data_IF_678838108898
#
_entry.id   IF_678838108898
#
_cell.length_a   1.000
_cell.length_b   1.000
_cell.length_c   1.000
_cell.angle_alpha   90.00
_cell.angle_beta   90.00
_cell.angle_gamma   90.00
#
_symmetry.space_group_name_H-M   'P 1'
#
loop_
_entity.id
_entity.type
_entity.pdbx_description
1 polymer ?
#
# COMPACT_ATOMS: atom_id res chain seq x y z
N UNK A 1 19.35 60.06 -44.71
CA UNK A 1 19.37 59.11 -44.79
C UNK A 1 20.63 57.98 -43.44
N UNK A 2 20.06 58.04 -41.83
CA UNK A 2 19.95 57.10 -41.15
C UNK A 2 19.10 55.76 -41.11
N UNK A 3 20.35 54.80 -41.40
CA UNK A 3 19.35 53.20 -40.48
C UNK A 3 18.86 53.06 -39.51
N UNK A 4 17.67 52.69 -39.23
CA UNK A 4 17.29 52.27 -37.87
C UNK A 4 17.18 51.05 -37.77
N UNK A 5 17.74 50.40 -37.13
CA UNK A 5 17.77 49.08 -36.59
C UNK A 5 16.58 49.02 -35.32
N UNK A 6 16.16 47.90 -35.87
CA UNK A 6 14.80 47.46 -34.99
C UNK A 6 15.22 47.06 -33.16
N UNK A 7 14.40 47.01 -32.75
CA UNK A 7 14.98 47.06 -30.88
C UNK A 7 15.25 45.31 -31.50
N UNK A 8 16.23 44.78 -30.51
CA UNK A 8 16.38 43.49 -29.59
C UNK A 8 15.31 43.64 -28.28
N UNK A 9 13.69 43.36 -28.35
CA UNK A 9 13.46 43.36 -27.04
C UNK A 9 12.37 41.81 -27.16
N UNK A 10 13.49 40.79 -26.65
CA UNK A 10 12.81 39.31 -27.02
C UNK A 10 13.72 38.43 -26.12
N UNK A 11 14.47 38.60 -25.03
CA UNK A 11 15.11 37.51 -24.53
C UNK A 11 14.18 37.51 -23.19
N UNK A 12 13.16 36.41 -23.46
CA UNK A 12 12.35 35.71 -22.21
C UNK A 12 13.29 35.48 -21.38
N UNK A 13 13.09 35.62 -20.11
CA UNK A 13 14.07 35.73 -18.79
C UNK A 13 13.93 34.30 -18.44
N UNK A 14 15.05 33.74 -18.62
CA UNK A 14 15.02 32.14 -18.16
C UNK A 14 14.96 32.27 -16.67
N UNK A 15 13.44 32.05 -16.13
CA UNK A 15 13.08 31.88 -14.79
C UNK A 15 13.89 30.75 -14.45
N UNK A 16 14.39 30.90 -13.51
CA UNK A 16 15.45 30.35 -12.57
C UNK A 16 14.70 28.95 -12.29
N UNK A 17 14.30 28.00 -13.29
CA UNK A 17 13.96 26.63 -12.86
C UNK A 17 14.46 26.26 -11.63
N UNK A 18 13.79 26.06 -10.38
CA UNK A 18 14.32 25.15 -9.26
C UNK A 18 14.62 23.69 -9.67
N UNK A 19 16.13 23.79 -9.43
CA UNK A 19 16.44 22.08 -10.00
C UNK A 19 15.44 21.03 -9.26
N UNK A 20 14.51 20.34 -10.00
CA UNK A 20 13.74 19.62 -9.27
C UNK A 20 14.48 18.61 -8.48
N UNK A 21 14.10 18.57 -7.34
CA UNK A 21 14.79 17.75 -6.04
C UNK A 21 13.80 16.29 -6.78
N UNK A 22 14.47 15.36 -6.57
CA UNK A 22 14.06 13.71 -6.95
C UNK A 22 13.15 13.80 -6.45
N UNK A 23 12.16 14.43 -5.40
CA UNK A 23 10.77 14.23 -5.12
C UNK A 23 9.73 14.86 -6.47
N UNK A 24 10.12 15.83 -7.12
CA UNK A 24 9.30 16.55 -7.79
C UNK A 24 8.96 16.16 -9.07
N UNK A 25 10.06 15.12 -9.56
CA UNK A 25 10.14 14.45 -11.15
C UNK A 25 8.79 13.26 -10.94
N UNK A 26 8.27 13.07 -9.79
CA UNK A 26 7.68 11.74 -10.36
C UNK A 26 6.23 11.78 -9.66
N UNK A 27 5.83 13.42 -9.14
CA UNK A 27 4.71 14.34 -8.91
C UNK A 27 4.87 14.56 -10.37
N UNK A 28 5.18 15.42 -10.94
CA UNK A 28 4.78 15.46 -12.31
C UNK A 28 4.83 14.76 -13.28
N UNK A 29 5.69 13.97 -13.42
CA UNK A 29 5.24 12.85 -13.95
C UNK A 29 3.70 11.82 -13.76
N UNK A 30 3.51 11.53 -12.64
CA UNK A 30 2.21 11.56 -12.34
C UNK A 30 1.05 12.27 -12.75
N UNK A 31 1.06 13.58 -12.66
CA UNK A 31 0.38 14.56 -12.81
C UNK A 31 0.27 14.92 -14.57
N UNK A 32 1.10 14.92 -15.31
CA UNK A 32 1.33 14.76 -16.26
C UNK A 32 0.39 13.63 -17.25
N UNK A 33 1.10 11.96 -16.81
CA UNK A 33 0.34 11.05 -17.06
C UNK A 33 -0.89 10.84 -16.56
N UNK A 34 -1.83 10.88 -15.37
CA UNK A 34 -3.26 11.43 -15.34
C UNK A 34 -3.99 11.95 -16.22
N UNK A 35 -3.60 13.55 -16.55
CA UNK A 35 -3.81 14.06 -17.62
C UNK A 35 -3.91 13.57 -19.10
N UNK A 36 -2.44 12.81 -19.48
CA UNK A 36 -2.87 11.96 -20.52
C UNK A 36 -3.28 10.61 -20.40
N UNK A 37 -3.85 9.70 -19.38
CA UNK A 37 -4.38 8.42 -19.56
C UNK A 37 -6.04 8.71 -19.80
N UNK A 38 -6.42 10.26 -19.19
CA UNK A 38 -7.87 10.33 -19.63
C UNK A 38 -7.66 10.90 -21.02
N UNK A 39 -6.65 10.81 -21.75
CA UNK A 39 -6.57 11.19 -23.40
C UNK A 39 -5.99 10.34 -24.11
N UNK A 40 -5.70 9.01 -23.33
CA UNK A 40 -4.65 7.93 -24.25
C UNK A 40 -5.71 6.67 -24.06
N UNK A 41 -6.94 6.65 -23.82
CA UNK A 41 -7.62 5.45 -23.76
C UNK A 41 -7.76 5.00 -24.92
N UNK A 42 -7.06 5.24 -25.95
CA UNK A 42 -6.98 4.89 -27.39
C UNK A 42 -5.65 3.35 -27.48
N UNK A 43 -4.39 3.92 -26.97
CA UNK A 43 -3.34 2.91 -27.26
C UNK A 43 -2.07 2.74 -26.30
N UNK A 44 -2.28 1.74 -25.57
CA UNK A 44 -1.92 1.49 -23.84
C UNK A 44 -1.52 0.17 -24.23
N UNK A 45 -0.09 -0.72 -23.86
CA UNK A 45 0.61 -1.83 -24.29
C UNK A 45 -0.21 -3.00 -23.37
N UNK A 46 -1.02 -2.56 -22.61
CA UNK A 46 -2.35 -3.54 -22.00
C UNK A 46 -3.45 -3.18 -21.35
N UNK A 47 -3.99 -4.16 -22.04
CA UNK A 47 -5.50 -3.28 -21.95
C UNK A 47 -5.60 -2.85 -20.07
N UNK A 48 -6.12 -1.89 -19.66
CA UNK A 48 -6.76 -1.70 -18.24
C UNK A 48 -7.98 -2.55 -17.70
N UNK A 49 -8.30 -3.17 -18.30
CA UNK A 49 -9.24 -5.05 -17.73
C UNK A 49 -7.71 -6.05 -17.62
N UNK A 50 -6.38 -6.09 -17.76
CA UNK A 50 -5.66 -6.96 -17.41
C UNK A 50 -5.12 -6.33 -16.33
N UNK A 51 -4.96 -5.16 -15.87
CA UNK A 51 -4.13 -4.53 -15.35
C UNK A 51 -5.45 -4.94 -13.07
N UNK A 52 -6.82 -4.25 -13.61
CA UNK A 52 -7.33 -4.78 -12.68
C UNK A 52 -7.44 -6.76 -12.56
N UNK A 53 -7.67 -6.76 -13.74
CA UNK A 53 -7.89 -8.83 -13.38
C UNK A 53 -6.97 -9.52 -13.09
N UNK A 54 -5.48 -8.47 -12.38
CA UNK A 54 -4.43 -8.55 -11.50
C UNK A 54 -4.68 -8.64 -10.37
N UNK A 55 -5.22 -7.26 -9.97
CA UNK A 55 -6.18 -6.65 -8.90
C UNK A 55 -7.12 -7.56 -8.30
N UNK A 56 -7.87 -8.07 -8.72
CA UNK A 56 -8.59 -9.04 -8.77
C UNK A 56 -8.61 -10.74 -7.77
N UNK A 57 -7.31 -11.08 -9.01
CA UNK A 57 -6.47 -12.24 -8.32
C UNK A 57 -5.72 -11.78 -7.24
N UNK A 58 -5.33 -10.96 -7.06
CA UNK A 58 -5.02 -10.61 -5.19
C UNK A 58 -5.29 -10.70 -4.30
N UNK A 59 -6.88 -10.47 -4.45
CA UNK A 59 -7.85 -9.96 -3.83
C UNK A 59 -8.06 -11.60 -3.20
N UNK A 60 -8.82 -12.37 -4.52
CA UNK A 60 -8.83 -13.70 -4.52
C UNK A 60 -8.01 -14.17 -3.25
N UNK A 61 -6.66 -14.61 -3.62
CA UNK A 61 -5.26 -14.34 -2.80
C UNK A 61 -5.56 -14.18 -1.14
N UNK A 62 -6.37 -12.93 -1.01
CA UNK A 62 -6.17 -12.66 0.42
C UNK A 62 -7.35 -13.21 0.91
N UNK A 63 -8.24 -13.22 0.07
CA UNK A 63 -9.62 -13.86 0.79
C UNK A 63 -9.08 -15.15 1.43
N UNK A 64 -9.03 -16.48 0.47
CA UNK A 64 -8.41 -17.44 0.89
C UNK A 64 -7.40 -17.84 1.93
N UNK A 65 -6.46 -16.30 2.00
CA UNK A 65 -5.38 -16.50 3.49
C UNK A 65 -6.39 -16.95 4.37
N UNK A 66 -7.40 -16.11 4.36
CA UNK A 66 -8.30 -15.69 5.86
C UNK A 66 -8.84 -17.19 6.34
N UNK A 67 -9.32 -17.88 5.35
CA UNK A 67 -9.82 -18.83 4.85
C UNK A 67 -8.84 -19.97 5.80
N UNK A 68 -7.90 -19.92 5.88
CA UNK A 68 -6.57 -21.03 6.13
C UNK A 68 -6.22 -21.09 7.36
N UNK A 69 -6.14 -22.26 8.38
CA UNK A 69 -5.89 -22.40 9.63
C UNK A 69 -4.68 -22.61 9.48
N UNK A 70 -3.93 -22.54 8.97
CA UNK A 70 -2.09 -22.88 9.19
C UNK A 70 -1.30 -21.59 8.82
N UNK A 71 -0.86 -21.28 9.87
CA UNK A 71 -0.30 -19.89 9.81
C UNK A 71 1.07 -19.50 8.79
N UNK A 72 1.63 -20.84 8.49
CA UNK A 72 2.69 -20.86 7.55
C UNK A 72 2.22 -20.63 5.47
N UNK A 73 0.88 -21.06 5.52
CA UNK A 73 0.41 -21.18 4.31
C UNK A 73 -0.52 -19.59 4.43
N UNK A 74 -1.27 -19.39 5.39
CA UNK A 74 -1.87 -17.71 5.34
C UNK A 74 -0.62 -16.47 5.34
N UNK A 75 0.25 -16.65 5.40
CA UNK A 75 1.19 -15.49 5.13
C UNK A 75 1.83 -16.20 4.09
N UNK A 76 1.75 -17.15 3.33
CA UNK A 76 2.47 -17.15 2.26
C UNK A 76 1.21 -16.76 1.12
N UNK A 77 0.17 -17.17 1.14
CA UNK A 77 -0.83 -16.24 0.38
C UNK A 77 -0.91 -15.26 0.71
N UNK A 78 -0.75 -14.55 1.62
CA UNK A 78 -0.71 -13.00 1.41
C UNK A 78 0.84 -12.23 1.03
N UNK A 79 1.06 -13.09 1.19
CA UNK A 79 2.92 -12.44 -0.06
C UNK A 79 2.13 -13.22 -0.85
N UNK A 80 1.65 -13.86 -1.67
CA UNK A 80 1.22 -14.00 -2.82
C UNK A 80 0.50 -12.34 -3.11
N UNK A 81 -0.62 -12.57 -2.71
CA UNK A 81 -1.44 -11.10 -2.75
C UNK A 81 -0.67 -9.79 -2.55
N UNK A 82 0.23 -9.52 -1.65
CA UNK A 82 0.87 -8.84 -1.98
C UNK A 82 1.78 -8.22 -2.94
N UNK A 83 2.41 -9.41 -3.57
CA UNK A 83 3.23 -9.45 -5.03
C UNK A 83 2.00 -9.14 -5.74
N UNK A 84 1.03 -9.25 -6.09
CA UNK A 84 0.28 -9.66 -7.26
C UNK A 84 -0.16 -8.21 -7.21
N UNK A 85 -1.07 -7.13 -6.06
CA UNK A 85 -0.88 -5.92 -5.92
C UNK A 85 0.37 -4.88 -5.95
N UNK A 86 1.57 -5.19 -5.55
CA UNK A 86 2.75 -4.74 -5.75
C UNK A 86 2.71 -4.58 -7.62
N UNK A 87 2.79 -5.95 -8.06
CA UNK A 87 2.80 -5.69 -9.62
C UNK A 87 1.83 -5.16 -10.55
N UNK A 88 0.38 -4.81 -10.00
CA UNK A 88 -0.74 -3.77 -10.39
C UNK A 88 -0.15 -2.20 -9.85
N UNK A 89 0.60 -2.01 -8.77
CA UNK A 89 0.29 -0.95 -8.42
C UNK A 89 1.36 -0.40 -9.49
N UNK A 90 2.71 -1.39 -9.51
CA UNK A 90 3.99 -0.83 -10.85
C UNK A 90 3.43 -0.92 -12.03
N UNK A 91 2.02 -1.33 -12.63
CA UNK A 91 1.32 -1.09 -13.80
C UNK A 91 0.67 -0.35 -13.85
N UNK A 92 0.24 0.39 -12.60
CA UNK A 92 -0.45 2.03 -12.46
C UNK A 92 0.42 3.07 -11.80
N UNK A 93 1.86 2.71 -12.56
CA UNK A 93 2.62 4.06 -11.63
C UNK A 93 2.44 4.88 -10.83
N UNK A 94 2.25 4.14 -9.41
CA UNK A 94 1.84 3.75 -8.23
C UNK A 94 2.99 3.35 -7.21
N UNK A 95 4.15 3.83 -7.68
CA UNK A 95 5.54 3.76 -7.08
C UNK A 95 5.29 3.80 -5.41
N UNK A 96 5.05 4.63 -4.76
CA UNK A 96 4.57 4.30 -3.62
C UNK A 96 4.14 3.67 -3.10
N UNK A 97 3.07 2.93 -3.08
CA UNK A 97 2.10 2.01 -3.21
C UNK A 97 3.19 0.55 -3.01
N UNK A 98 3.73 0.66 -4.21
CA UNK A 98 4.83 -0.44 -5.35
C UNK A 98 5.47 -0.76 -3.81
N UNK A 99 5.91 -0.09 -3.55
CA UNK A 99 7.38 0.12 -2.89
C UNK A 99 7.12 -0.69 -1.05
N UNK A 100 5.35 0.13 -0.30
CA UNK A 100 5.06 -0.40 0.77
C UNK A 100 4.80 -1.65 0.72
N UNK A 101 4.17 -2.13 -0.84
CA UNK A 101 3.68 -3.67 -0.77
C UNK A 101 5.39 -4.50 -0.34
N UNK A 102 6.56 -3.98 -1.24
CA UNK A 102 7.37 -4.66 -0.94
C UNK A 102 8.22 -4.73 0.02
N UNK A 103 7.83 -3.81 0.78
CA UNK A 103 7.93 -4.09 2.55
C UNK A 103 6.67 -5.11 3.16
N UNK A 104 5.97 -5.04 2.83
CA UNK A 104 4.51 -6.13 3.17
C UNK A 104 5.04 -7.55 2.83
N UNK A 105 5.72 -7.65 1.39
CA UNK A 105 6.01 -9.61 1.20
C UNK A 105 7.08 -9.72 1.99
N UNK A 106 7.98 -8.51 1.93
CA UNK A 106 8.93 -8.79 3.23
C UNK A 106 8.82 -9.15 4.43
N UNK A 107 8.02 -8.65 5.12
CA UNK A 107 7.08 -8.85 6.29
C UNK A 107 6.38 -10.12 6.58
N UNK A 108 6.06 -10.27 5.69
CA UNK A 108 4.94 -11.43 5.36
C UNK A 108 5.93 -12.61 5.25
N UNK A 109 6.69 -12.48 4.67
CA UNK A 109 8.13 -13.62 4.12
C UNK A 109 8.90 -13.61 5.92
N UNK A 110 9.18 -12.45 6.81
CA UNK A 110 9.58 -12.73 8.05
C UNK A 110 8.93 -13.39 8.70
N UNK A 111 7.21 -13.06 8.98
CA UNK A 111 6.38 -14.14 9.47
C UNK A 111 6.32 -15.07 9.41
N UNK A 112 6.39 -15.95 8.16
CA UNK A 112 6.36 -17.54 7.69
C UNK A 112 7.82 -18.19 8.47
N UNK A 113 8.67 -17.37 8.26
CA UNK A 113 9.41 -17.99 9.47
C UNK A 113 9.65 -17.18 10.80
N UNK A 114 8.90 -16.73 11.63
CA UNK A 114 8.85 -16.74 12.86
C UNK A 114 9.12 -17.75 14.06
N UNK A 115 8.79 -18.58 13.52
CA UNK A 115 8.65 -20.23 14.60
C UNK A 115 10.23 -20.60 14.80
N UNK A 116 11.08 -20.37 13.16
CA UNK A 116 12.13 -20.91 12.97
C UNK A 116 12.92 -19.38 13.46
N UNK A 117 13.21 -18.54 13.38
CA UNK A 117 14.01 -17.70 14.19
C UNK A 117 13.79 -16.82 14.87
N UNK A 118 14.57 -16.83 15.90
CA UNK A 118 14.23 -16.60 17.67
C UNK A 118 14.40 -14.84 17.39
N UNK A 119 15.07 -14.24 16.26
CA UNK A 119 15.38 -12.88 16.34
C UNK A 119 14.32 -12.03 15.71
N UNK A 120 12.99 -12.95 14.71
CA UNK A 120 12.20 -12.37 14.29
C UNK A 120 11.02 -11.86 15.72
N UNK A 121 10.91 -12.76 16.41
CA UNK A 121 9.69 -12.74 17.88
C UNK A 121 10.74 -11.78 18.34
N UNK A 122 11.71 -10.75 18.82
CA UNK A 122 11.97 -10.27 19.14
C UNK A 122 11.77 -8.53 19.02
N UNK A 123 10.92 -7.44 19.79
CA UNK A 123 10.22 -6.48 19.96
C UNK A 123 11.03 -5.46 19.35
N UNK A 124 12.08 -5.49 18.36
CA UNK A 124 12.94 -4.72 17.55
C UNK A 124 12.94 -5.08 16.18
N UNK A 125 12.17 -6.22 15.88
CA UNK A 125 11.65 -6.46 14.40
C UNK A 125 10.81 -5.63 13.91
N UNK A 126 9.80 -5.09 14.18
CA UNK A 126 8.67 -4.69 14.07
C UNK A 126 9.35 -2.97 13.57
N UNK A 127 9.76 -2.32 14.52
CA UNK A 127 10.66 -1.72 14.96
C UNK A 127 11.96 -1.11 13.41
N UNK A 128 12.60 -2.05 13.12
CA UNK A 128 13.54 -2.12 12.22
C UNK A 128 12.16 -1.83 10.54
N UNK A 129 11.81 -2.74 10.80
CA UNK A 129 10.45 -2.86 9.19
C UNK A 129 9.71 -1.42 9.34
N UNK A 130 9.20 -0.74 10.61
CA UNK A 130 8.99 0.56 10.45
C UNK A 130 10.24 1.68 10.19
N UNK A 131 11.20 1.68 10.21
CA UNK A 131 12.04 1.92 9.90
C UNK A 131 12.42 1.85 8.32
N UNK A 132 12.08 1.12 7.40
CA UNK A 132 12.31 1.09 6.76
C UNK A 132 11.34 1.11 5.31
N UNK A 133 10.15 1.15 6.48
CA UNK A 133 9.05 1.81 5.54
C UNK A 133 9.26 3.43 5.59
N UNK A 134 9.64 4.02 6.56
CA UNK A 134 9.53 5.16 6.34
C UNK A 134 11.09 5.83 5.66
N UNK A 135 12.16 5.26 5.38
CA UNK A 135 12.91 5.37 4.22
C UNK A 135 12.45 4.94 2.85
N UNK A 136 11.70 4.31 2.78
CA UNK A 136 11.00 3.97 1.47
C UNK A 136 10.27 5.06 1.20
N UNK A 137 8.99 5.85 1.92
CA UNK A 137 7.97 6.89 2.37
C UNK A 137 9.21 8.16 1.98
N UNK A 138 10.47 8.37 2.31
CA UNK A 138 11.20 9.97 1.86
C UNK A 138 11.63 9.31 0.60
N UNK A 139 12.35 8.00 0.59
CA UNK A 139 12.72 7.87 -1.06
C UNK A 139 11.69 8.31 -1.74
N UNK A 140 9.99 7.83 -1.81
CA UNK A 140 9.29 7.22 -2.85
C UNK A 140 8.19 8.81 -2.22
N UNK A 141 8.47 9.81 -1.95
CA UNK A 141 7.83 10.98 -1.22
C UNK A 141 7.09 11.12 -2.42
N UNK A 142 5.67 11.14 -2.68
CA UNK A 142 4.86 11.38 -4.41
C UNK A 142 4.11 12.43 -3.21
N UNK A 143 3.48 12.88 -2.35
CA UNK A 143 2.50 13.64 -1.65
C UNK A 143 1.83 12.82 -0.66
N UNK A 144 1.08 13.85 -0.45
CA UNK A 144 -0.25 13.12 1.10
C UNK A 144 -0.69 12.09 1.23
N UNK A 145 -0.60 11.43 -0.19
CA UNK A 145 -1.08 9.89 -0.61
C UNK A 145 0.10 8.60 -0.32
N UNK A 146 1.27 8.95 -0.12
CA UNK A 146 2.36 7.94 0.28
C UNK A 146 2.22 8.61 1.79
N UNK A 147 2.07 9.11 2.47
CA UNK A 147 1.98 9.33 3.78
C UNK A 147 0.65 7.94 4.15
N UNK A 148 -0.74 7.68 3.72
CA UNK A 148 -1.75 6.80 4.06
C UNK A 148 -1.29 5.17 3.79
N UNK A 149 -0.55 4.78 2.51
CA UNK A 149 0.03 4.01 2.14
C UNK A 149 1.10 3.77 3.31
N UNK A 150 1.82 4.54 3.93
CA UNK A 150 3.31 3.96 5.20
C UNK A 150 2.18 4.18 6.60
N UNK A 151 1.16 4.84 6.53
CA UNK A 151 0.67 5.08 8.02
C UNK A 151 -0.14 3.44 8.36
N UNK A 152 -0.87 3.38 7.18
CA UNK A 152 -1.35 1.96 6.91
C UNK A 152 -0.96 0.32 7.10
N UNK A 153 0.93 0.91 6.90
CA UNK A 153 1.48 -0.26 7.06
C UNK A 153 2.19 -0.62 7.69
N UNK A 154 2.64 0.73 8.41
CA UNK A 154 3.32 0.48 9.92
C UNK A 154 2.46 0.23 11.23
N UNK A 155 0.98 1.18 11.04
CA UNK A 155 0.09 0.51 12.38
C UNK A 155 -0.04 -1.01 11.93
N UNK A 156 -0.17 -1.80 11.00
CA UNK A 156 -0.30 -3.12 10.82
C UNK A 156 0.78 -3.69 11.29
N UNK A 157 1.56 -3.50 10.91
CA UNK A 157 3.27 -4.10 11.15
C UNK A 157 3.39 -4.28 12.99
N UNK A 158 3.07 -3.30 13.63
CA UNK A 158 3.34 -3.12 15.34
C UNK A 158 2.54 -4.11 15.16
N UNK A 159 1.00 -4.17 14.78
CA UNK A 159 -0.18 -4.92 15.90
C UNK A 159 0.11 -6.51 15.20
N UNK A 160 0.36 -6.92 14.37
CA UNK A 160 0.87 -8.19 13.91
C UNK A 160 2.43 -8.76 15.03
N UNK A 161 3.19 -8.12 15.10
CA UNK A 161 4.13 -8.27 16.48
C UNK A 161 3.39 -8.67 18.29
N UNK A 162 2.27 -7.36 17.85
CA UNK A 162 1.59 -7.70 19.45
C UNK A 162 0.64 -8.94 19.96
N UNK A 163 0.52 -9.93 18.69
CA UNK A 163 -0.25 -10.91 18.56
C UNK A 163 -1.52 -11.28 19.15
N UNK A 164 -2.21 -10.35 19.47
CA UNK A 164 -3.06 -10.13 20.02
C UNK A 164 -4.45 -9.37 18.93
N UNK A 165 -5.00 -11.02 18.58
CA UNK A 165 -6.11 -10.88 17.44
C UNK A 165 -7.42 -9.66 17.86
N UNK A 166 -7.66 -9.63 18.86
CA UNK A 166 -8.33 -8.60 19.22
C UNK A 166 -7.72 -6.98 18.53
N UNK A 167 -6.43 -6.90 19.07
CA UNK A 167 -5.56 -5.28 18.20
C UNK A 167 -5.18 -5.58 16.63
N UNK A 168 -4.77 -6.43 16.11
CA UNK A 168 -5.67 -6.88 14.86
C UNK A 168 -6.17 -6.06 14.04
N UNK A 169 -7.49 -6.82 14.89
CA UNK A 169 -9.15 -6.75 14.08
C UNK A 169 -9.10 -5.01 14.09
N UNK A 170 -8.90 -4.34 15.82
CA UNK A 170 -9.11 -2.81 16.14
C UNK A 170 -8.15 -2.12 15.25
N UNK A 171 -6.95 -2.56 15.19
CA UNK A 171 -6.39 -1.17 14.33
C UNK A 171 -6.12 -1.72 12.80
N UNK A 172 -6.55 -2.92 12.12
CA UNK A 172 -6.82 -2.62 10.99
C UNK A 172 -8.46 -2.21 10.73
N UNK A 173 -9.33 -2.22 11.52
CA UNK A 173 -10.34 -1.69 10.43
C UNK A 173 -10.13 -0.04 11.00
N UNK A 174 -9.92 0.42 12.05
CA UNK A 174 -9.87 1.78 12.11
C UNK A 174 -9.17 2.51 11.33
N UNK A 175 -7.04 1.92 11.69
CA UNK A 175 -6.91 2.98 10.44
C UNK A 175 -6.37 1.81 9.54
N UNK A 176 -5.64 0.92 9.58
CA UNK A 176 -4.91 0.29 8.23
C UNK A 176 -5.91 0.31 6.95
N UNK A 177 -7.02 -0.15 7.46
CA UNK A 177 -8.66 -0.61 6.07
C UNK A 177 -8.23 0.72 5.66
N UNK A 178 -9.11 1.91 6.34
CA UNK A 178 -9.53 3.08 5.80
C UNK A 178 -8.29 3.93 5.10
N UNK A 179 -7.42 3.80 5.46
CA UNK A 179 -6.21 4.34 5.08
C UNK A 179 -5.91 3.68 3.61
N UNK A 180 -5.73 1.99 3.45
CA UNK A 180 -5.54 1.45 2.32
C UNK A 180 -6.90 1.83 1.53
N UNK A 181 -7.67 2.19 1.66
CA UNK A 181 -8.92 2.34 1.09
C UNK A 181 -9.09 3.63 0.21
N UNK A 182 -8.95 4.68 1.28
CA UNK A 182 -8.60 6.05 0.67
C UNK A 182 -7.25 6.21 -0.71
N UNK A 183 -6.26 5.38 -0.21
CA UNK A 183 -5.29 5.66 -1.03
C UNK A 183 -5.62 4.31 -2.57
N UNK A 184 -6.54 3.39 -2.53
CA UNK A 184 -6.59 2.66 -3.44
C UNK A 184 -7.57 3.28 -4.86
N UNK A 185 -8.90 4.28 -3.72
CA UNK A 185 -9.33 5.12 -4.48
C UNK A 185 -8.54 6.08 -5.00
N UNK A 186 -7.38 7.00 -4.21
CA UNK A 186 -6.73 7.67 -5.25
C UNK A 186 -5.81 6.83 -7.06
N UNK A 187 -5.57 5.80 -6.44
CA UNK A 187 -4.55 5.12 -7.15
C UNK A 187 -5.65 4.15 -8.18
N UNK A 188 -7.26 4.47 -8.05
CA UNK A 188 -8.25 3.92 -8.84
C UNK A 188 -7.63 2.74 -8.88
N UNK A 189 -7.34 1.60 -7.79
CA UNK A 189 -7.26 -0.10 -7.91
C UNK A 189 -8.19 -0.52 -7.32
N UNK A 190 -9.35 -0.66 -8.40
CA UNK A 190 -10.81 -1.41 -8.11
C UNK A 190 -10.37 -2.60 -7.43
N UNK A 191 -9.36 -3.60 -7.42
CA UNK A 191 -9.41 -4.66 -6.71
C UNK A 191 -8.94 -4.41 -5.37
N UNK A 192 -7.67 -3.45 -5.02
CA UNK A 192 -7.50 -2.94 -3.72
C UNK A 192 -8.92 -2.09 -2.99
N UNK A 193 -9.66 -1.53 -3.69
CA UNK A 193 -10.49 -0.95 -3.25
C UNK A 193 -11.75 -2.10 -2.72
N UNK A 194 -11.70 -3.31 -3.22
CA UNK A 194 -12.38 -4.53 -2.91
C UNK A 194 -12.50 -5.28 -1.75
N UNK A 195 -10.83 -5.13 -2.22
CA UNK A 195 -10.43 -6.40 -1.03
C UNK A 195 -10.82 -5.73 0.71
N UNK A 196 -9.83 -4.37 0.64
CA UNK A 196 -10.64 -3.18 1.92
C UNK A 196 -11.96 -3.41 2.08
N UNK A 197 -12.81 -3.23 1.11
CA UNK A 197 -14.49 -2.97 1.32
C UNK A 197 -14.80 -4.38 2.24
N UNK A 198 -13.94 -6.16 1.48
CA UNK A 198 -15.08 -6.93 2.08
C UNK A 198 -14.06 -6.88 3.30
N UNK A 199 -12.61 -6.44 4.00
CA UNK A 199 -12.11 -6.66 5.14
C UNK A 199 -13.36 -5.77 6.04
N UNK A 200 -12.93 -4.58 5.67
CA UNK A 200 -14.14 -3.79 6.44
C UNK A 200 -15.41 -4.21 6.53
N UNK A 201 -16.45 -4.94 6.13
CA UNK A 201 -17.32 -5.65 5.88
C UNK A 201 -17.10 -6.96 7.06
N UNK A 202 -16.41 -7.71 6.49
CA UNK A 202 -15.77 -8.94 7.24
C UNK A 202 -15.86 -8.43 8.68
N UNK A 203 -15.03 -7.35 9.17
CA UNK A 203 -14.42 -7.16 10.63
C UNK A 203 -16.28 -6.86 11.27
N UNK A 204 -16.53 -5.67 10.54
CA UNK A 204 -18.35 -5.15 11.30
C UNK A 204 -19.37 -6.16 11.58
N UNK A 205 -19.61 -7.27 10.41
CA UNK A 205 -19.80 -8.25 10.82
C UNK A 205 -19.92 -9.16 12.06
N UNK A 206 -18.22 -9.85 11.85
CA UNK A 206 -17.22 -9.90 13.30
C UNK A 206 -18.31 -9.72 14.45
N UNK A 207 -17.86 -7.61 15.25
CA UNK A 207 -18.48 -6.60 15.98
C UNK A 207 -19.92 -6.89 15.97
N UNK A 208 -20.33 -7.36 15.54
CA UNK A 208 -21.96 -7.24 15.44
C UNK A 208 -22.75 -8.45 15.44
N UNK A 209 -21.71 -9.56 15.11
CA UNK A 209 -22.38 -10.67 15.46
C UNK A 209 -22.00 -11.50 17.03
N UNK A 210 -20.83 -10.96 16.98
CA UNK A 210 -20.05 -11.90 18.55
C UNK A 210 -19.57 -10.31 19.48
N UNK A 211 -20.40 -9.33 19.52
CA UNK A 211 -19.92 -8.19 19.97
C UNK A 211 -18.75 -8.04 20.67
N UNK A 212 -18.63 -6.85 21.38
CA UNK A 212 -17.37 -6.54 21.93
C UNK A 212 -16.48 -7.64 22.67
N UNK A 213 -17.60 -8.29 23.46
CA UNK A 213 -16.84 -9.23 24.53
C UNK A 213 -16.81 -10.84 23.73
N UNK A 214 -17.02 -10.97 22.37
CA UNK A 214 -16.88 -12.27 21.78
C UNK A 214 -15.32 -11.99 21.09
N UNK A 215 -15.24 -10.38 20.92
CA UNK A 215 -13.67 -10.37 20.48
C UNK A 215 -12.86 -10.38 21.23
N UNK A 216 -12.96 -9.94 22.68
CA UNK A 216 -12.49 -10.53 23.88
C UNK A 216 -11.89 -11.99 24.20
N UNK A 217 -12.79 -12.58 24.36
CA UNK A 217 -12.96 -13.94 24.36
C UNK A 217 -12.18 -15.07 23.18
N UNK A 218 -12.55 -14.65 21.74
CA UNK A 218 -11.68 -15.45 20.55
C UNK A 218 -9.81 -15.21 20.45
N UNK A 219 -9.61 -14.03 21.27
CA UNK A 219 -8.14 -13.45 21.15
C UNK A 219 -7.68 -14.09 22.55
N UNK A 220 -8.35 -14.46 23.48
CA UNK A 220 -7.85 -15.37 24.93
C UNK A 220 -7.94 -16.23 24.74
N UNK A 221 -8.28 -17.60 24.09
CA UNK A 221 -8.19 -18.66 23.53
C UNK A 221 -7.22 -19.07 22.31
N UNK A 222 -7.47 -17.90 21.42
CA UNK A 222 -6.40 -17.80 20.40
C UNK A 222 -4.53 -18.13 20.95
N UNK A 223 -4.53 -17.09 22.23
CA UNK A 223 -3.45 -16.85 22.74
C UNK A 223 -2.85 -18.30 23.59
N UNK A 224 -4.01 -19.13 24.43
CA UNK A 224 -3.88 -20.07 25.38
C UNK A 224 -3.70 -21.50 24.41
N UNK A 225 -3.72 -21.19 22.62
CA UNK A 225 -3.68 -22.80 22.06
C UNK A 225 -1.91 -22.16 21.00
N UNK A 226 -1.78 -21.42 21.12
CA UNK A 226 -0.16 -21.44 20.92
C UNK A 226 0.80 -22.22 21.27
#
# INVERSE_FOLDING_TARGET
MPLQLPALNCIPAISTMPIPSSANIWQARWSSKKRSGDAALQDDPMPQIIVQGIGFAAVAAFILSYQIKSNRRLFLLQLIGSALFCWQFFLLDAFSGCFSLAVNILRNALMMKYNDWKWVQKKWCPVIISILFAGILILTWNGPVSLLAFLASVSSTFVYWTNSPRNIRMVNLVCASPCWLIYDVIVHSWGGLLSELITLISILVSILRFGWKGLAQDAESSQVRK
#
